data_IF_578471310908
#
_entry.id   IF_578471310908
#
_cell.length_a   1.000
_cell.length_b   1.000
_cell.length_c   1.000
_cell.angle_alpha   90.00
_cell.angle_beta   90.00
_cell.angle_gamma   90.00
#
_symmetry.space_group_name_H-M   'P 1'
#
loop_
_entity.id
_entity.type
_entity.pdbx_description
1 polymer ?
#
# COMPACT_ATOMS: atom_id res chain seq x y z
N UNK A 1 -29.42 -8.06 -11.84
CA UNK A 1 -29.96 -9.62 -11.38
C UNK A 1 -31.27 -9.28 -10.83
N UNK A 2 -32.80 -9.73 -11.71
CA UNK A 2 -34.23 -9.55 -12.23
C UNK A 2 -35.14 -9.59 -10.94
N UNK A 3 -34.20 -9.16 -9.25
CA UNK A 3 -35.56 -9.65 -8.26
C UNK A 3 -35.87 -8.23 -7.79
N UNK A 4 -37.18 -8.05 -7.51
CA UNK A 4 -37.95 -7.00 -7.17
C UNK A 4 -36.88 -6.56 -6.11
N UNK A 5 -36.80 -4.94 -6.56
CA UNK A 5 -36.40 -4.01 -5.61
C UNK A 5 -36.96 -3.98 -4.62
N UNK A 6 -38.42 -3.90 -4.14
CA UNK A 6 -39.26 -4.03 -2.60
C UNK A 6 -38.68 -5.18 -2.17
N UNK A 7 -38.47 -6.02 -2.62
CA UNK A 7 -38.06 -7.41 -1.28
C UNK A 7 -37.59 -7.02 -0.59
N UNK A 8 -37.83 -7.48 0.98
CA UNK A 8 -37.20 -7.21 2.02
C UNK A 8 -36.16 -7.50 2.03
N UNK A 9 -34.47 -7.01 2.49
CA UNK A 9 -33.35 -7.65 2.49
C UNK A 9 -33.37 -9.61 3.37
N UNK A 10 -33.78 -9.05 4.42
CA UNK A 10 -33.68 -10.58 5.09
C UNK A 10 -34.79 -11.76 4.61
N UNK A 11 -35.18 -11.58 3.93
CA UNK A 11 -35.97 -12.80 2.44
C UNK A 11 -34.60 -12.80 1.44
N UNK A 12 -33.83 -11.58 1.11
CA UNK A 12 -32.97 -11.79 -0.21
C UNK A 12 -31.88 -12.42 0.36
N UNK A 13 -31.13 -12.08 1.57
CA UNK A 13 -29.74 -12.71 2.00
C UNK A 13 -30.32 -13.73 3.36
N UNK A 14 -31.80 -13.82 3.25
CA UNK A 14 -31.63 -14.95 4.46
C UNK A 14 -31.31 -16.40 3.98
N UNK A 15 -31.03 -17.39 5.05
CA UNK A 15 -31.20 -18.60 4.62
C UNK A 15 -31.86 -19.28 4.61
N UNK A 16 -32.28 -20.53 3.41
CA UNK A 16 -33.39 -21.21 3.02
C UNK A 16 -33.94 -21.78 3.97
N UNK A 17 -33.61 -22.34 5.00
CA UNK A 17 -33.99 -22.61 5.94
C UNK A 17 -35.10 -21.93 6.75
N UNK A 18 -35.34 -20.60 6.54
CA UNK A 18 -35.60 -20.13 7.41
C UNK A 18 -36.99 -19.36 6.03
N UNK A 19 -36.57 -20.08 5.18
CA UNK A 19 -37.55 -19.40 4.29
C UNK A 19 -36.86 -18.50 2.96
N UNK A 20 -35.75 -18.34 3.17
CA UNK A 20 -35.06 -17.31 3.06
C UNK A 20 -34.61 -17.39 1.49
N UNK A 21 -34.13 -16.62 0.31
CA UNK A 21 -33.75 -17.21 -0.85
C UNK A 21 -32.02 -17.55 -0.83
N UNK A 22 -31.19 -17.18 0.35
CA UNK A 22 -29.75 -17.24 0.50
C UNK A 22 -29.18 -16.85 -0.54
N UNK A 23 -28.98 -15.68 -0.88
CA UNK A 23 -28.72 -15.11 -2.08
C UNK A 23 -27.13 -14.55 -1.61
N UNK A 24 -26.38 -14.41 -2.30
CA UNK A 24 -24.97 -13.82 -2.06
C UNK A 24 -24.68 -12.50 -2.41
N UNK A 25 -24.64 -11.58 -1.58
CA UNK A 25 -24.52 -9.81 -1.50
C UNK A 25 -23.09 -9.87 -2.92
N UNK A 26 -23.91 -9.26 -3.93
CA UNK A 26 -22.71 -9.22 -5.15
C UNK A 26 -21.20 -8.31 -4.34
N UNK A 27 -21.11 -7.56 -3.44
CA UNK A 27 -19.79 -6.99 -3.26
C UNK A 27 -18.88 -8.29 -2.12
N UNK A 28 -19.66 -8.97 -1.65
CA UNK A 28 -19.09 -10.29 -1.10
C UNK A 28 -18.70 -11.59 -2.01
N UNK A 29 -18.92 -11.69 -3.31
CA UNK A 29 -19.20 -12.63 -4.21
C UNK A 29 -17.46 -11.96 -5.31
N UNK A 30 -18.00 -10.19 -5.18
CA UNK A 30 -16.87 -9.60 -5.84
C UNK A 30 -15.47 -9.90 -5.08
N UNK A 31 -15.99 -9.53 -3.89
CA UNK A 31 -14.22 -9.98 -3.28
C UNK A 31 -14.01 -11.29 -2.57
N UNK A 32 -14.74 -11.99 -2.58
CA UNK A 32 -14.72 -13.46 -2.41
C UNK A 32 -13.51 -14.32 -4.29
N UNK A 33 -13.93 -13.92 -5.20
CA UNK A 33 -13.40 -13.75 -6.45
C UNK A 33 -12.26 -13.01 -6.79
N UNK A 34 -11.98 -11.96 -5.86
CA UNK A 34 -10.96 -11.42 -6.01
C UNK A 34 -10.00 -11.66 -5.23
N UNK A 35 -9.90 -12.42 -4.03
CA UNK A 35 -9.35 -13.21 -3.36
C UNK A 35 -8.74 -14.19 -3.86
N UNK A 36 -9.82 -15.32 -4.30
CA UNK A 36 -9.59 -16.30 -4.90
C UNK A 36 -8.38 -16.58 -5.63
N UNK A 37 -8.61 -15.19 -6.91
CA UNK A 37 -7.57 -15.10 -8.27
C UNK A 37 -6.22 -15.02 -6.94
N UNK A 38 -6.40 -13.55 -6.35
CA UNK A 38 -4.85 -13.38 -5.57
C UNK A 38 -4.23 -14.37 -4.99
N UNK A 39 -5.19 -15.42 -4.09
CA UNK A 39 -4.44 -16.55 -3.59
C UNK A 39 -3.57 -17.72 -4.78
N UNK A 40 -4.54 -17.93 -5.52
CA UNK A 40 -4.31 -18.34 -6.75
C UNK A 40 -3.15 -18.32 -7.47
N UNK A 41 -2.91 -16.86 -7.65
CA UNK A 41 -1.99 -16.31 -7.97
C UNK A 41 -0.72 -16.21 -7.60
N UNK A 42 -0.79 -16.10 -6.06
CA UNK A 42 0.37 -16.02 -5.15
C UNK A 42 1.07 -18.07 -5.05
N UNK A 43 0.25 -18.65 -5.14
CA UNK A 43 0.57 -20.19 -5.50
C UNK A 43 1.10 -21.12 -6.71
N UNK A 44 0.67 -20.58 -7.80
CA UNK A 44 0.86 -20.76 -8.78
C UNK A 44 1.99 -19.69 -9.51
N UNK A 45 2.96 -20.39 -10.54
CA UNK A 45 4.50 -19.95 -11.28
C UNK A 45 4.04 -19.92 -12.82
N UNK A 46 2.81 -19.30 -12.72
CA UNK A 46 1.87 -18.53 -14.08
C UNK A 46 2.58 -17.38 -14.69
N UNK A 47 2.95 -16.40 -16.24
CA UNK A 47 3.20 -15.74 -15.96
C UNK A 47 2.35 -14.34 -15.84
N UNK A 48 1.10 -14.89 -15.38
CA UNK A 48 -0.38 -13.72 -14.48
C UNK A 48 0.27 -14.00 -13.44
N UNK A 49 0.71 -14.89 -12.56
CA UNK A 49 0.80 -15.21 -11.47
C UNK A 49 2.38 -13.94 -11.28
N UNK A 50 3.54 -14.10 -11.96
CA UNK A 50 4.56 -12.97 -11.86
C UNK A 50 4.28 -11.81 -11.85
N UNK A 51 3.13 -11.24 -13.01
CA UNK A 51 3.10 -9.86 -13.35
C UNK A 51 2.15 -9.16 -12.11
N UNK A 52 1.14 -10.03 -11.33
CA UNK A 52 0.33 -9.81 -10.39
C UNK A 52 1.49 -9.46 -9.33
N UNK A 53 2.45 -10.33 -8.89
CA UNK A 53 3.29 -10.34 -7.52
C UNK A 53 4.40 -8.62 -8.15
N UNK A 54 4.57 -8.65 -9.11
CA UNK A 54 5.72 -7.76 -9.85
C UNK A 54 4.88 -6.05 -9.97
N UNK A 55 3.56 -6.20 -9.84
CA UNK A 55 2.44 -5.26 -9.54
C UNK A 55 2.58 -5.57 -8.09
N UNK A 56 1.99 -5.50 -7.37
CA UNK A 56 1.91 -5.40 -5.66
C UNK A 56 3.76 -5.02 -5.41
N UNK A 57 4.85 -5.51 -5.71
CA UNK A 57 6.25 -5.13 -5.57
C UNK A 57 6.31 -3.76 -5.89
N UNK A 58 5.78 -3.34 -7.14
CA UNK A 58 5.79 -1.41 -7.17
C UNK A 58 4.80 -0.88 -6.76
N UNK A 59 3.71 -1.10 -5.90
CA UNK A 59 3.03 -0.79 -5.80
C UNK A 59 3.48 -0.24 -4.13
N UNK A 60 4.42 -1.40 -3.63
CA UNK A 60 4.74 -1.50 -2.20
C UNK A 60 6.04 -0.19 -2.27
N UNK A 61 6.60 -0.32 -3.60
CA UNK A 61 7.79 0.07 -3.29
C UNK A 61 7.60 1.73 -3.66
N UNK A 62 6.28 1.53 -4.40
CA UNK A 62 5.59 3.45 -4.41
C UNK A 62 5.27 3.61 -3.34
N UNK A 63 4.59 3.00 -2.91
CA UNK A 63 4.25 2.69 -0.76
C UNK A 63 5.11 3.61 -0.20
N UNK A 64 6.26 2.79 0.11
CA UNK A 64 7.72 3.29 0.84
C UNK A 64 7.49 2.48 2.20
N UNK A 65 6.35 0.97 2.24
CA UNK A 65 6.31 0.62 3.52
C UNK A 65 7.23 -0.27 3.85
N UNK A 66 7.90 -0.40 4.91
CA UNK A 66 8.75 -1.30 5.07
C UNK A 66 8.42 -3.16 5.53
N UNK A 67 6.96 -3.16 6.01
CA UNK A 67 5.99 -4.02 6.15
C UNK A 67 5.70 -4.64 4.78
N UNK A 68 4.91 -5.83 4.85
CA UNK A 68 4.23 -6.54 3.70
C UNK A 68 3.32 -5.66 3.25
N UNK A 69 2.90 -5.41 2.03
CA UNK A 69 2.06 -4.01 1.72
C UNK A 69 0.47 -4.64 2.34
N UNK A 70 -0.04 -5.75 1.90
CA UNK A 70 -1.36 -6.34 2.48
C UNK A 70 -1.81 -5.92 4.07
N UNK A 71 -0.52 -6.14 4.93
CA UNK A 71 -0.70 -5.75 6.55
C UNK A 71 -0.99 -4.32 6.76
N UNK A 72 -0.71 -3.35 5.89
CA UNK A 72 -0.57 -2.03 6.41
C UNK A 72 -2.05 -1.58 6.18
N UNK A 73 -2.26 -0.75 7.03
CA UNK A 73 -3.99 0.25 6.47
C UNK A 73 -4.08 0.98 5.56
N UNK A 74 -4.90 0.79 4.30
CA UNK A 74 -4.62 2.09 3.34
C UNK A 74 -5.05 3.30 3.52
N UNK A 75 -5.74 3.55 4.44
CA UNK A 75 -6.48 5.10 5.10
C UNK A 75 -4.68 5.94 5.60
N UNK A 76 -4.14 5.11 5.87
CA UNK A 76 -2.41 5.66 6.56
C UNK A 76 -1.62 6.42 5.36
N UNK A 77 -2.31 6.12 4.18
CA UNK A 77 -1.53 6.37 3.09
C UNK A 77 -2.10 7.10 2.09
N UNK A 78 -2.30 8.34 1.80
CA UNK A 78 -3.14 9.43 1.55
C UNK A 78 -3.14 9.51 -0.24
N UNK A 79 -1.44 9.52 -0.51
CA UNK A 79 -1.50 9.61 -2.10
C UNK A 79 -1.31 7.76 -2.55
N UNK A 80 -2.22 7.13 -2.33
CA UNK A 80 -2.54 6.01 -2.81
C UNK A 80 -3.20 5.92 -4.04
N UNK A 81 -3.20 5.33 -5.43
CA UNK A 81 -4.20 5.03 -6.15
C UNK A 81 -5.23 4.72 -5.87
N UNK A 82 -6.75 5.59 -6.00
CA UNK A 82 -7.82 5.50 -5.98
C UNK A 82 -8.65 4.88 -6.79
N UNK A 83 -8.50 4.11 -7.70
CA UNK A 83 -9.11 3.53 -9.08
C UNK A 83 -8.29 2.38 -9.59
N UNK A 84 -7.52 1.50 -8.62
CA UNK A 84 -6.91 -0.08 -8.97
C UNK A 84 -8.19 -0.73 -8.00
N UNK A 85 -7.56 -2.15 -8.78
CA UNK A 85 -7.85 -3.29 -8.23
C UNK A 85 -7.34 -3.61 -6.86
N UNK A 86 -5.75 -3.24 -7.39
CA UNK A 86 -5.31 -3.72 -6.06
C UNK A 86 -5.53 -2.63 -4.64
N UNK A 87 -5.47 -1.67 -4.79
CA UNK A 87 -6.33 -0.63 -4.14
C UNK A 87 -7.59 -1.05 -3.44
N UNK A 88 -8.21 -1.73 -4.30
CA UNK A 88 -9.79 -2.42 -3.86
C UNK A 88 -9.92 -3.26 -2.98
N UNK A 89 -8.81 -4.32 -3.67
CA UNK A 89 -8.52 -5.66 -2.88
C UNK A 89 -7.97 -5.16 -1.25
N UNK A 90 -7.13 -4.26 -1.29
CA UNK A 90 -6.15 -4.06 0.05
C UNK A 90 -7.05 -3.35 1.02
N UNK A 91 -8.16 -2.48 0.73
CA UNK A 91 -9.04 -1.73 1.23
C UNK A 91 -9.98 -3.19 1.80
N UNK A 92 -10.43 -3.86 0.83
CA UNK A 92 -11.47 -5.00 1.62
C UNK A 92 -10.58 -6.04 2.60
N UNK A 93 -9.87 -6.32 1.79
CA UNK A 93 -8.60 -7.14 2.82
C UNK A 93 -8.76 -6.56 4.66
N UNK A 94 -8.42 -5.14 4.40
CA UNK A 94 -8.62 -4.29 5.63
C UNK A 94 -9.60 -4.24 6.57
N UNK A 95 -10.73 -3.96 5.63
CA UNK A 95 -11.86 -3.67 5.94
C UNK A 95 -12.52 -5.18 7.26
N UNK A 96 -11.98 -6.62 6.50
CA UNK A 96 -12.82 -7.38 6.73
C UNK A 96 -11.67 -8.28 7.55
N UNK A 97 -10.40 -7.70 8.03
CA UNK A 97 -9.54 -8.27 8.78
C UNK A 97 -8.79 -9.48 8.57
N UNK A 98 -8.81 -9.47 6.88
CA UNK A 98 -8.12 -10.87 6.27
C UNK A 98 -6.42 -10.02 6.67
N UNK A 99 -5.79 -11.59 6.95
CA UNK A 99 -4.34 -11.43 6.68
C UNK A 99 -3.75 -12.61 5.66
N UNK A 100 -2.88 -11.77 4.81
CA UNK A 100 -2.86 -12.39 3.26
C UNK A 100 -0.78 -12.37 3.81
N UNK A 101 -0.26 -14.33 3.50
CA UNK A 101 1.35 -13.80 3.65
C UNK A 101 1.45 -14.81 2.98
N UNK A 102 2.81 -14.37 2.09
CA UNK A 102 2.88 -15.16 1.24
C UNK A 102 4.78 -14.68 0.47
N UNK A 103 5.63 -15.45 0.65
CA UNK A 103 7.00 -15.30 1.03
C UNK A 103 7.36 -14.97 -0.79
N UNK A 104 6.74 -14.89 -1.67
CA UNK A 104 6.60 -14.38 -3.10
C UNK A 104 6.46 -12.99 -2.96
N UNK A 105 6.02 -12.36 -2.06
CA UNK A 105 5.60 -11.12 -1.81
C UNK A 105 6.92 -10.32 -1.76
N UNK A 106 7.38 -9.54 -2.38
CA UNK A 106 8.29 -8.91 -2.28
C UNK A 106 8.52 -7.65 -1.13
N UNK A 107 8.96 -7.75 -0.14
CA UNK A 107 9.37 -6.81 0.74
C UNK A 107 11.13 -5.99 1.01
N UNK A 108 11.15 -4.43 1.26
CA UNK A 108 12.23 -4.11 1.43
C UNK A 108 13.18 -4.70 2.28
N UNK A 109 14.49 -4.84 2.23
CA UNK A 109 15.33 -5.35 3.17
C UNK A 109 16.23 -4.75 3.69
N UNK A 110 15.71 -4.23 5.59
CA UNK A 110 16.92 -3.89 5.93
C UNK A 110 17.82 -3.92 5.92
N UNK A 111 18.96 -2.12 5.87
CA UNK A 111 21.04 -2.74 6.34
C UNK A 111 20.97 -3.06 7.56
N UNK A 112 20.26 -2.59 8.89
CA UNK A 112 20.30 -2.30 10.47
C UNK A 112 19.16 -2.98 10.64
N UNK A 113 19.58 -3.65 12.46
CA UNK A 113 18.13 -3.90 13.41
C UNK A 113 17.17 -3.01 13.18
N UNK A 114 17.78 -1.86 13.86
CA UNK A 114 17.28 -0.72 13.75
C UNK A 114 16.32 0.16 12.83
N UNK A 115 16.84 0.04 11.52
CA UNK A 115 16.41 0.40 10.44
C UNK A 115 14.45 1.12 10.46
N UNK A 116 14.09 1.71 9.91
CA UNK A 116 12.67 2.51 9.72
C UNK A 116 12.95 2.69 8.40
N UNK A 117 11.86 2.04 7.38
CA UNK A 117 11.35 2.73 6.32
C UNK A 117 10.99 4.27 6.33
N UNK A 118 11.19 4.93 5.98
CA UNK A 118 11.03 6.45 6.13
C UNK A 118 9.45 7.03 5.93
N UNK A 119 8.82 6.18 5.13
CA UNK A 119 7.69 6.56 5.02
C UNK A 119 6.52 5.68 6.41
N UNK A 120 7.41 4.89 6.92
CA UNK A 120 6.64 4.13 8.03
C UNK A 120 6.57 4.86 9.18
N UNK A 121 7.70 5.90 9.30
CA UNK A 121 8.11 6.82 10.64
C UNK A 121 7.45 7.67 10.38
N UNK A 122 7.04 8.53 9.11
CA UNK A 122 6.30 9.88 8.31
C UNK A 122 4.70 9.93 8.58
N UNK A 123 4.17 8.88 8.77
CA UNK A 123 3.19 8.05 8.56
C UNK A 123 3.10 7.77 10.45
N UNK A 124 3.72 7.41 11.43
CA UNK A 124 3.60 7.04 12.17
C UNK A 124 3.48 8.55 13.31
N UNK A 125 4.42 9.78 12.97
CA UNK A 125 4.42 10.97 13.01
C UNK A 125 3.05 11.49 12.44
N UNK A 126 2.74 11.40 11.53
CA UNK A 126 1.33 11.77 11.45
C UNK A 126 0.32 11.80 12.13
N UNK A 127 0.51 10.14 12.74
CA UNK A 127 -0.88 9.21 13.42
C UNK A 127 -0.73 10.34 15.04
N UNK A 128 -0.05 10.34 15.67
CA UNK A 128 1.32 10.76 16.54
C UNK A 128 0.40 12.41 17.09
N UNK A 129 0.57 13.20 15.61
CA UNK A 129 0.47 14.51 15.79
C UNK A 129 -1.56 14.69 15.38
N UNK A 130 -2.10 13.98 15.30
CA UNK A 130 -3.29 14.14 14.62
C UNK A 130 -4.20 14.95 15.97
N UNK A 131 -5.24 16.06 15.18
CA UNK A 131 -5.41 16.99 16.00
C UNK A 131 -4.57 18.04 16.75
N UNK A 132 -3.09 18.08 16.87
CA UNK A 132 -2.26 19.06 17.07
C UNK A 132 -2.52 20.18 16.06
N UNK A 133 -1.67 21.19 16.44
CA UNK A 133 -0.97 21.91 15.64
C UNK A 133 -0.43 21.81 14.86
N UNK A 134 0.64 20.90 15.03
CA UNK A 134 1.84 20.37 14.20
C UNK A 134 1.18 19.18 13.65
N UNK A 135 -0.13 18.94 12.91
CA UNK A 135 -0.38 17.59 12.11
C UNK A 135 0.12 18.18 11.06
N UNK A 136 0.89 16.81 10.31
CA UNK A 136 1.27 16.91 8.96
C UNK A 136 -0.35 16.64 8.05
N UNK A 137 0.05 17.31 7.04
CA UNK A 137 -1.19 17.58 5.84
C UNK A 137 -0.85 16.08 4.94
N UNK A 138 -2.03 15.49 4.28
CA UNK A 138 -1.70 14.47 3.60
C UNK A 138 -0.91 14.90 2.26
N UNK A 139 -0.98 16.51 2.07
CA UNK A 139 0.14 16.99 0.89
C UNK A 139 1.42 17.07 1.40
N UNK A 140 1.66 17.18 2.43
CA UNK A 140 3.29 17.22 2.78
C UNK A 140 3.60 15.58 3.18
N UNK A 141 2.65 14.68 3.48
CA UNK A 141 2.61 13.35 3.41
C UNK A 141 3.34 12.51 1.82
N UNK A 142 2.30 12.94 1.08
CA UNK A 142 2.65 12.69 -0.38
C UNK A 142 3.68 13.39 -0.91
N UNK A 143 4.31 15.01 -1.11
CA UNK A 143 5.01 15.16 -0.70
C UNK A 143 6.25 14.55 -0.40
N UNK A 144 6.51 14.22 0.88
CA UNK A 144 7.73 13.35 1.52
C UNK A 144 7.63 11.95 0.62
N UNK A 145 6.83 11.43 0.32
CA UNK A 145 6.63 10.34 -0.69
C UNK A 145 7.33 10.50 -2.52
N UNK A 146 7.03 11.35 -2.45
CA UNK A 146 7.61 12.00 -4.00
C UNK A 146 9.19 12.34 -4.41
N UNK A 147 9.45 12.67 -3.17
CA UNK A 147 11.01 13.37 -2.79
C UNK A 147 11.88 11.60 -2.44
N UNK A 148 11.34 11.01 -1.95
CA UNK A 148 11.48 9.43 -1.48
C UNK A 148 11.56 8.77 -3.03
N UNK A 149 10.91 8.66 -3.83
CA UNK A 149 11.15 7.88 -5.10
C UNK A 149 12.25 8.65 -6.07
N UNK A 150 11.96 9.90 -6.01
CA UNK A 150 13.15 10.75 -6.86
C UNK A 150 14.27 10.26 -6.06
N UNK A 151 14.75 10.43 -5.05
CA UNK A 151 15.77 9.77 -4.21
C UNK A 151 16.06 8.45 -4.62
N UNK A 152 15.02 7.73 -4.74
CA UNK A 152 15.44 6.38 -4.83
C UNK A 152 15.67 5.20 -3.58
N UNK A 153 15.31 5.79 -2.32
CA UNK A 153 15.27 5.56 -0.93
C UNK A 153 14.90 4.88 -0.31
N UNK A 154 14.79 4.13 0.59
CA UNK A 154 13.52 3.21 1.33
C UNK A 154 13.12 3.22 2.94
N UNK A 155 14.72 2.92 2.98
CA UNK A 155 15.38 3.36 4.75
C UNK A 155 16.21 4.48 4.93
N UNK A 156 15.93 4.90 6.15
CA UNK A 156 17.23 6.18 6.61
C UNK A 156 18.28 5.42 6.41
N UNK A 157 18.76 4.31 6.20
CA UNK A 157 20.86 3.80 6.33
C UNK A 157 20.70 3.87 4.59
N UNK A 158 19.60 4.05 3.84
CA UNK A 158 19.73 4.41 2.36
C UNK A 158 20.14 5.78 1.93
N UNK A 159 20.25 6.69 3.02
CA UNK A 159 20.95 8.08 2.69
C UNK A 159 22.21 8.22 3.71
N UNK A 160 22.82 7.21 4.40
CA UNK A 160 23.65 7.15 5.45
C UNK A 160 25.07 6.72 4.23
N UNK A 161 26.41 7.60 4.47
CA UNK A 161 27.67 7.51 4.00
C UNK A 161 28.30 7.55 4.96
N UNK A 162 28.91 6.42 5.21
CA UNK A 162 30.41 6.25 6.46
C UNK A 162 29.69 6.72 7.90
N UNK A 163 28.71 6.64 8.28
CA UNK A 163 27.80 6.52 9.45
C UNK A 163 27.37 8.29 9.63
N UNK A 164 27.04 8.77 8.24
CA UNK A 164 26.72 10.79 8.80
C UNK A 164 25.38 10.10 7.31
N UNK A 165 24.66 10.90 7.44
CA UNK A 165 23.44 11.48 6.49
C UNK A 165 24.34 12.35 5.64
N UNK A 166 24.29 12.09 4.61
CA UNK A 166 24.85 11.85 2.81
C UNK A 166 23.98 14.03 2.54
N UNK A 167 24.75 14.68 2.82
CA UNK A 167 24.13 15.96 2.89
C UNK A 167 23.47 16.37 1.07
N UNK A 168 24.03 15.85 0.30
CA UNK A 168 23.93 15.41 -1.01
C UNK A 168 22.33 15.05 -1.21
N UNK A 169 22.27 14.34 -0.90
CA UNK A 169 21.75 13.43 -0.76
C UNK A 169 20.20 13.95 0.03
N UNK A 170 20.45 14.13 1.22
CA UNK A 170 19.18 15.29 2.05
C UNK A 170 19.07 15.98 1.29
N UNK A 171 19.73 17.21 0.37
CA UNK A 171 19.56 18.18 -0.21
C UNK A 171 18.67 18.25 -1.52
N UNK A 172 18.49 16.89 -1.79
CA UNK A 172 17.99 16.27 -2.83
C UNK A 172 18.82 17.15 -4.46
N UNK A 173 20.41 16.97 -4.29
CA UNK A 173 20.86 17.30 -5.37
C UNK A 173 21.63 16.21 -6.00
N UNK A 174 21.68 15.20 -5.58
CA UNK A 174 21.71 13.54 -6.32
C UNK A 174 20.89 12.72 -5.88
N UNK A 175 20.61 11.57 -6.25
CA UNK A 175 20.19 9.97 -6.11
C UNK A 175 20.37 9.36 -5.69
N UNK A 176 20.44 8.12 -5.08
CA UNK A 176 21.01 7.54 -4.45
C UNK A 176 21.08 6.48 -5.44
N UNK A 177 22.17 5.98 -5.60
CA UNK A 177 22.74 4.36 -5.94
C UNK A 177 22.58 3.10 -5.87
N UNK A 178 21.36 2.38 -6.13
CA UNK A 178 20.66 1.35 -5.86
C UNK A 178 20.50 0.18 -7.45
N UNK A 179 20.36 -0.65 -6.77
CA UNK A 179 20.05 -1.99 -8.09
C UNK A 179 18.26 -2.10 -8.02
N UNK A 180 17.94 -1.31 -6.70
CA UNK A 180 16.11 -1.37 -7.10
C UNK A 180 15.74 -0.37 -8.37
N UNK A 181 14.41 -1.15 -8.85
CA UNK A 181 13.52 -0.50 -10.21
C UNK A 181 13.09 0.42 -9.30
N UNK A 182 13.14 1.82 -9.70
CA UNK A 182 11.83 2.72 -8.75
C UNK A 182 11.11 3.20 -10.13
N UNK A 183 9.36 3.47 -10.03
CA UNK A 183 8.73 4.57 -10.81
C UNK A 183 9.58 5.47 -10.96
N UNK A 184 9.69 5.93 -12.54
CA UNK A 184 9.73 7.33 -12.95
C UNK A 184 9.31 8.61 -12.22
N UNK A 185 10.51 9.36 -11.66
CA UNK A 185 9.81 10.84 -10.77
C UNK A 185 10.35 11.87 -11.20
N UNK A 186 10.00 12.70 -11.65
CA UNK A 186 10.60 14.16 -12.12
C UNK A 186 11.44 14.58 -10.68
N UNK A 187 12.06 15.57 -11.00
CA UNK A 187 12.91 16.15 -9.78
C UNK A 187 11.74 17.23 -8.89
N UNK A 188 11.69 17.01 -7.43
CA UNK A 188 10.32 17.54 -7.02
C UNK A 188 10.43 18.62 -6.92
N UNK A 189 9.38 19.63 -6.85
CA UNK A 189 9.28 21.14 -6.48
C UNK A 189 9.91 21.27 -5.51
N UNK A 190 10.38 22.68 -5.52
CA UNK A 190 11.03 23.37 -3.79
C UNK A 190 10.35 23.06 -2.86
N UNK A 191 8.73 23.22 -3.12
CA UNK A 191 7.94 23.23 -1.82
C UNK A 191 8.21 21.75 -1.36
N UNK A 192 7.78 20.98 -2.23
CA UNK A 192 7.96 19.35 -1.17
C UNK A 192 9.35 19.09 -1.24
N UNK A 193 10.52 19.47 -1.31
CA UNK A 193 12.01 19.51 -0.63
C UNK A 193 12.02 20.20 0.51
N UNK A 194 11.06 21.17 1.01
CA UNK A 194 10.96 22.03 2.37
C UNK A 194 9.98 21.54 3.32
N UNK A 195 9.18 20.99 2.76
CA UNK A 195 7.98 20.21 3.40
C UNK A 195 8.45 18.80 4.11
#
# INVERSE_FOLDING_TARGET
>A
MGFNRHMPRAVVFGPMQYGGIAMIDIETEQLASHLESLVKDLRTNTLQAEDRIIVIAAYQRFMGCGKYFLENDPKHWPYKPKQCKTTYIWNMIWKHGISIRSSQLWKPVSKYSNDEAIMDGIVRTALDRRGTPQHLSDICIANANTVRIYLQVHFLSDMVTDGKIDTELFNVERRAITSEVYPYQDKPSTKAIND
#
